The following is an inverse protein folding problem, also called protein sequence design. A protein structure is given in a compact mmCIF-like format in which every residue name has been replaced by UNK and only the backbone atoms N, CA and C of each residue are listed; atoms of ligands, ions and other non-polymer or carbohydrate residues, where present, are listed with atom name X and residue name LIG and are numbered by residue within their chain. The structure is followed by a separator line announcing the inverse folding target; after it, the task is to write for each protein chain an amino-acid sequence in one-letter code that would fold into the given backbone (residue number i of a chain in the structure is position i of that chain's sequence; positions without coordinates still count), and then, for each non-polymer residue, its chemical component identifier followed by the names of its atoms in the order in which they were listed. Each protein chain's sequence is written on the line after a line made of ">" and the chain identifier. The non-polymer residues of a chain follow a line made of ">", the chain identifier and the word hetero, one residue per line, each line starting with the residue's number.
data_IF_345559557509
#
_entry.id   IF_345559557509
#
_cell.length_a   1.000
_cell.length_b   1.000
_cell.length_c   1.000
_cell.angle_alpha   90.00
_cell.angle_beta   90.00
_cell.angle_gamma   90.00
#
_symmetry.space_group_name_H-M   'P 1'
#
loop_
_entity.id
_entity.type
_entity.pdbx_description
1 polymer ?
#
# COMPACT_ATOMS: atom_id res chain seq x y z
N UNK A 1 9.43 1.02 5.22
CA UNK A 1 9.47 -0.01 6.08
C UNK A 1 8.42 -1.42 6.23
N UNK A 2 8.85 -2.62 6.86
CA UNK A 2 8.51 -3.94 6.83
C UNK A 2 7.86 -4.22 7.83
N UNK A 3 6.82 -4.87 7.74
CA UNK A 3 6.21 -5.40 8.01
C UNK A 3 5.55 -6.70 8.13
N UNK A 4 6.13 -7.80 9.28
CA UNK A 4 5.68 -9.14 9.25
C UNK A 4 4.62 -9.83 10.29
N UNK A 5 3.85 -10.67 9.42
CA UNK A 5 2.53 -11.45 10.11
C UNK A 5 2.36 -12.95 9.20
N UNK A 6 1.27 -13.53 10.08
CA UNK A 6 1.02 -14.83 9.73
C UNK A 6 -0.29 -14.69 9.69
N UNK A 7 -0.68 -15.03 8.34
CA UNK A 7 -2.10 -15.20 7.77
C UNK A 7 -2.74 -16.81 6.98
N UNK A 8 -3.51 -17.36 7.77
CA UNK A 8 -4.08 -18.53 6.90
C UNK A 8 -2.43 -20.14 6.53
N UNK A 9 -1.66 -20.00 7.66
CA UNK A 9 -0.21 -20.89 7.98
C UNK A 9 0.64 -20.32 7.31
N UNK A 10 0.56 -19.57 6.51
CA UNK A 10 1.70 -18.42 5.84
C UNK A 10 2.34 -17.20 6.44
N UNK A 11 3.50 -17.09 6.47
CA UNK A 11 4.64 -16.48 6.68
C UNK A 11 4.57 -15.08 5.84
N UNK A 12 4.20 -14.37 6.02
CA UNK A 12 4.24 -13.06 4.86
C UNK A 12 4.86 -11.77 5.38
N UNK A 13 6.05 -11.27 4.48
CA UNK A 13 6.43 -10.36 4.65
C UNK A 13 6.48 -8.99 3.62
N UNK A 14 6.00 -7.89 4.39
CA UNK A 14 5.54 -6.52 3.32
C UNK A 14 6.95 -5.77 3.57
N UNK A 15 6.92 -5.20 2.64
CA UNK A 15 7.73 -3.66 2.41
C UNK A 15 6.48 -2.43 1.84
N UNK A 16 6.36 -1.78 2.81
CA UNK A 16 5.20 -0.97 2.47
C UNK A 16 5.31 -0.17 1.25
N UNK A 17 6.65 0.72 1.60
CA UNK A 17 7.58 1.47 0.81
C UNK A 17 7.92 1.18 -0.90
N UNK A 18 7.77 -0.38 -1.25
CA UNK A 18 8.27 -0.53 -2.35
C UNK A 18 6.67 -1.80 -2.82
N UNK A 19 5.80 -2.11 -1.76
CA UNK A 19 4.90 -2.46 -2.39
C UNK A 19 4.99 -4.43 -2.34
N UNK A 20 6.11 -4.45 -2.40
CA UNK A 20 6.72 -5.80 -2.45
C UNK A 20 5.92 -6.58 -1.43
N UNK A 21 5.40 -8.18 -1.46
CA UNK A 21 5.21 -8.96 -0.84
C UNK A 21 5.92 -10.46 -0.83
N UNK A 22 6.14 -10.99 0.18
CA UNK A 22 6.71 -12.15 0.42
C UNK A 22 6.32 -13.74 0.95
N UNK A 23 6.16 -14.58 0.23
CA UNK A 23 5.66 -15.40 1.50
C UNK A 23 7.09 -16.21 1.78
N UNK A 24 7.39 -16.36 3.05
CA UNK A 24 8.58 -17.22 3.20
C UNK A 24 8.27 -18.25 4.19
N UNK A 25 9.25 -19.65 4.31
CA UNK A 25 9.28 -19.99 5.44
C UNK A 25 9.65 -19.43 6.86
N UNK A 26 9.83 -20.37 7.42
CA UNK A 26 9.76 -20.17 9.24
C UNK A 26 11.41 -19.42 9.70
N UNK A 27 12.58 -20.00 8.94
CA UNK A 27 13.80 -19.66 9.23
C UNK A 27 14.10 -18.35 8.83
N UNK A 28 13.36 -18.00 7.46
CA UNK A 28 13.79 -16.76 6.31
C UNK A 28 12.95 -16.05 7.18
N UNK A 29 11.63 -15.91 7.79
CA UNK A 29 11.00 -15.36 8.63
C UNK A 29 11.62 -14.55 9.87
N UNK A 30 12.07 -15.44 10.85
CA UNK A 30 12.98 -15.22 12.03
C UNK A 30 14.44 -14.44 11.17
N UNK A 31 15.27 -15.14 10.47
CA UNK A 31 16.04 -14.01 9.79
C UNK A 31 15.80 -12.84 9.25
N UNK A 32 14.91 -12.46 8.53
CA UNK A 32 14.55 -11.03 7.98
C UNK A 32 14.04 -10.31 9.58
N UNK A 33 13.68 -11.07 10.78
CA UNK A 33 13.25 -10.18 11.82
C UNK A 33 14.58 -9.71 12.46
N UNK A 34 15.64 -10.81 12.87
CA UNK A 34 16.50 -9.88 13.10
C UNK A 34 17.56 -8.81 12.22
N UNK A 35 17.62 -9.22 10.74
CA UNK A 35 18.28 -8.18 9.87
C UNK A 35 18.66 -6.84 10.24
N UNK A 36 17.66 -5.75 10.77
CA UNK A 36 18.22 -4.71 10.64
C UNK A 36 19.04 -4.41 11.59
N UNK A 37 18.87 -5.09 13.19
CA UNK A 37 19.37 -5.11 13.83
C UNK A 37 20.94 -5.53 14.73
N UNK A 38 21.06 -7.11 13.71
CA UNK A 38 21.78 -8.03 14.03
C UNK A 38 23.30 -8.30 12.75
N UNK A 39 24.30 -8.72 13.39
CA UNK A 39 24.86 -9.12 12.37
C UNK A 39 24.66 -10.18 11.77
N UNK A 40 25.35 -10.92 10.86
CA UNK A 40 25.42 -12.30 10.11
C UNK A 40 25.71 -13.36 11.15
N UNK A 41 27.26 -13.30 11.58
CA UNK A 41 27.27 -13.88 12.82
C UNK A 41 26.02 -14.49 13.77
N UNK A 42 25.74 -13.36 14.23
CA UNK A 42 24.44 -13.18 15.66
C UNK A 42 23.08 -13.77 14.91
N UNK A 43 23.24 -13.72 13.69
CA UNK A 43 21.75 -14.40 13.24
C UNK A 43 22.00 -15.53 13.15
N UNK A 44 23.05 -16.21 12.38
CA UNK A 44 23.56 -17.61 12.24
C UNK A 44 23.43 -18.34 13.83
N UNK A 45 24.15 -17.62 14.31
CA UNK A 45 24.37 -18.26 16.08
C UNK A 45 22.84 -18.41 17.11
N UNK A 46 22.13 -17.37 16.61
CA UNK A 46 20.59 -17.43 16.67
C UNK A 46 19.85 -18.44 16.61
N UNK A 47 19.57 -18.67 15.12
CA UNK A 47 19.32 -19.74 13.72
C UNK A 47 19.54 -20.89 14.71
N UNK A 48 20.82 -21.30 14.36
CA UNK A 48 21.13 -22.41 14.85
C UNK A 48 21.03 -22.44 16.47
N UNK A 49 21.01 -22.24 17.00
CA UNK A 49 19.99 -22.37 18.31
C UNK A 49 18.60 -22.97 18.82
N UNK A 50 17.75 -22.04 17.44
CA UNK A 50 16.81 -22.18 17.56
C UNK A 50 16.37 -23.63 16.70
N UNK A 51 16.76 -24.10 15.43
CA UNK A 51 16.54 -24.31 14.40
C UNK A 51 17.54 -25.52 14.58
N UNK A 52 18.65 -25.41 14.55
CA UNK A 52 20.09 -26.32 14.69
C UNK A 52 19.73 -28.35 15.12
N UNK A 53 18.77 -28.56 15.58
CA UNK A 53 18.44 -29.65 15.40
C UNK A 53 17.23 -30.44 14.55
N UNK A 54 17.13 -29.01 13.47
CA UNK A 54 16.32 -29.94 11.85
C UNK A 54 17.45 -30.25 10.97
N UNK A 55 17.02 -31.76 10.32
CA UNK A 55 18.43 -31.80 9.27
C UNK A 55 18.42 -31.18 8.07
N UNK A 56 17.20 -30.63 7.92
CA UNK A 56 16.96 -29.31 6.96
C UNK A 56 17.76 -27.94 6.78
N UNK A 57 18.51 -27.67 7.86
CA UNK A 57 18.77 -26.11 8.35
C UNK A 57 20.79 -26.41 8.67
N UNK A 58 21.13 -25.96 7.81
CA UNK A 58 22.71 -26.20 8.09
C UNK A 58 23.20 -24.51 8.44
N UNK A 59 24.27 -24.04 9.00
CA UNK A 59 24.97 -22.76 8.66
C UNK A 59 25.11 -22.59 7.53
N UNK A 60 25.54 -23.47 6.26
CA UNK A 60 25.58 -22.47 5.01
C UNK A 60 24.07 -21.95 4.69
N UNK A 61 22.88 -23.06 4.93
CA UNK A 61 21.46 -22.58 4.50
C UNK A 61 21.28 -21.33 5.09
N UNK A 62 21.95 -21.05 6.23
CA UNK A 62 21.47 -19.77 7.36
C UNK A 62 22.03 -19.00 6.60
N UNK A 63 23.68 -18.55 6.04
CA UNK A 63 23.80 -17.41 5.77
C UNK A 63 23.52 -17.47 4.45
N UNK A 64 23.44 -18.10 3.09
CA UNK A 64 22.66 -18.10 1.96
C UNK A 64 21.28 -17.00 1.52
N UNK A 65 20.77 -18.04 3.21
CA UNK A 65 19.07 -16.81 3.45
C UNK A 65 19.56 -15.47 3.71
N UNK A 66 20.83 -15.37 4.77
CA UNK A 66 20.89 -13.92 4.84
C UNK A 66 21.75 -13.20 3.70
N UNK A 67 22.34 -13.67 2.92
CA UNK A 67 23.03 -13.16 1.22
C UNK A 67 21.75 -13.19 0.44
N UNK A 68 20.54 -13.75 1.04
CA UNK A 68 19.28 -13.72 -0.08
C UNK A 68 18.64 -12.53 -0.01
N UNK A 69 18.30 -11.95 1.51
CA UNK A 69 17.88 -10.82 2.25
C UNK A 69 18.46 -9.89 1.87
N UNK A 70 19.75 -9.60 1.70
CA UNK A 70 20.88 -8.53 1.71
C UNK A 70 21.02 -8.49 0.01
N UNK A 71 20.50 -9.73 -0.58
CA UNK A 71 19.83 -9.10 -2.58
C UNK A 71 18.04 -8.77 -2.30
N UNK A 72 17.31 -8.49 -1.45
CA UNK A 72 16.20 -8.13 -1.67
C UNK A 72 16.23 -6.61 -0.99
N UNK A 73 16.71 -6.32 0.29
CA UNK A 73 17.35 -5.14 0.24
C UNK A 73 18.11 -4.31 -0.67
N UNK A 74 19.04 -4.38 -1.33
CA UNK A 74 19.70 -4.37 -2.59
C UNK A 74 18.77 -4.19 -3.95
N UNK A 75 17.95 -4.53 -4.16
CA UNK A 75 17.01 -4.46 -5.22
C UNK A 75 16.19 -3.56 -4.81
N UNK A 76 15.73 -3.09 -3.80
CA UNK A 76 14.61 -2.39 -3.22
C UNK A 76 13.22 -2.86 -2.96
N UNK A 77 13.22 -4.36 -2.20
CA UNK A 77 12.29 -5.41 -2.18
C UNK A 77 12.13 -5.32 -0.81
N UNK A 78 12.84 -4.83 0.24
CA UNK A 78 13.40 -4.77 1.66
C UNK A 78 13.53 -3.99 2.02
N UNK A 79 13.14 -3.06 2.97
CA UNK A 79 13.36 -1.93 3.58
C UNK A 79 13.75 -0.79 2.65
N UNK A 80 13.08 -0.63 1.61
CA UNK A 80 12.91 0.35 0.56
C UNK A 80 12.69 1.84 1.19
N UNK A 81 13.82 2.75 0.77
CA UNK A 81 13.23 4.40 1.33
C UNK A 81 11.85 4.59 1.14
N UNK A 82 11.23 5.10 2.01
CA UNK A 82 9.97 6.20 1.98
C UNK A 82 10.52 7.00 0.94
N UNK A 83 9.66 7.56 -0.31
CA UNK A 83 10.19 8.31 -1.17
C UNK A 83 9.13 9.36 -1.12
N UNK A 84 8.25 8.54 -0.38
CA UNK A 84 6.47 9.75 -0.24
C UNK A 84 6.45 10.44 1.09
N UNK A 85 7.68 10.08 1.73
CA UNK A 85 7.40 10.65 3.65
C UNK A 85 7.48 12.13 3.14
N UNK A 86 8.07 12.86 2.80
CA UNK A 86 8.34 14.33 2.98
C UNK A 86 6.98 14.76 1.54
N UNK A 87 6.27 14.12 1.03
CA UNK A 87 5.16 14.08 0.38
C UNK A 87 4.07 14.04 1.04
N UNK A 88 3.95 12.66 2.28
CA UNK A 88 2.58 12.70 2.94
C UNK A 88 2.46 13.70 3.91
N UNK A 89 3.11 14.82 4.65
CA UNK A 89 2.97 15.96 5.36
C UNK A 89 1.98 17.35 4.89
N UNK A 90 2.62 17.20 3.13
CA UNK A 90 1.92 17.94 2.70
C UNK A 90 0.84 17.99 1.33
N UNK A 91 -0.60 17.61 2.39
CA UNK A 91 -1.50 16.90 1.49
C UNK A 91 -2.39 18.18 1.09
N UNK A 92 -2.25 19.26 2.33
CA UNK A 92 -3.27 20.68 2.20
C UNK A 92 -2.80 21.11 1.13
N UNK A 93 -1.33 21.43 0.86
CA UNK A 93 -0.42 22.31 -0.38
C UNK A 93 -0.95 21.57 -1.61
N UNK A 94 -0.73 20.50 -1.76
CA UNK A 94 -1.09 19.52 -2.77
C UNK A 94 -1.58 20.16 -4.20
N UNK A 95 -1.47 21.17 -4.84
CA UNK A 95 -1.74 21.75 -6.21
C UNK A 95 -1.89 20.70 -7.19
N UNK A 96 -2.71 19.34 -6.71
CA UNK A 96 -2.96 18.75 -7.71
C UNK A 96 -4.16 19.25 -8.65
N UNK A 97 -4.68 18.97 -9.46
CA UNK A 97 -5.62 18.76 -10.86
C UNK A 97 -6.70 18.00 -10.44
N UNK A 98 -7.48 18.36 -10.58
CA UNK A 98 -9.06 17.62 -10.36
C UNK A 98 -9.16 17.06 -11.50
N UNK A 99 -8.78 15.44 -11.55
CA UNK A 99 -8.71 14.98 -12.95
C UNK A 99 -10.10 14.32 -13.40
N UNK A 100 -10.68 14.14 -12.16
CA UNK A 100 -12.39 13.17 -12.34
C UNK A 100 -13.25 13.55 -11.13
N UNK A 101 -14.42 13.79 -11.69
CA UNK A 101 -15.62 13.79 -10.30
C UNK A 101 -16.40 12.37 -10.44
N UNK A 102 -16.70 12.05 -9.21
CA UNK A 102 -17.86 10.93 -8.81
C UNK A 102 -18.97 11.95 -8.61
N UNK A 103 -19.87 11.79 -9.47
CA UNK A 103 -21.07 12.58 -9.29
C UNK A 103 -22.97 11.87 -9.10
N UNK A 104 -23.04 11.72 -7.75
CA UNK A 104 -24.57 11.08 -7.68
C UNK A 104 -25.38 11.73 -8.04
N UNK A 105 -25.81 11.49 -9.36
CA UNK A 105 -26.81 12.04 -10.87
C UNK A 105 -27.94 11.35 -9.70
N UNK A 106 -28.35 10.45 -9.44
CA UNK A 106 -30.15 10.15 -8.57
C UNK A 106 -29.81 9.13 -7.36
N UNK A 107 -29.91 9.80 -6.20
CA UNK A 107 -30.18 8.37 -5.14
C UNK A 107 -31.45 8.17 -4.68
N UNK A 108 -31.96 7.26 -6.34
CA UNK A 108 -32.71 6.14 -6.41
C UNK A 108 -32.17 5.09 -6.94
N UNK A 109 -33.08 3.88 -6.66
CA UNK A 109 -32.73 3.09 -7.45
C UNK A 109 -34.15 1.94 -7.91
N UNK A 110 -34.52 1.27 -8.46
CA UNK A 110 -35.22 0.35 -9.06
C UNK A 110 -35.13 -1.03 -8.54
N UNK A 111 -34.05 -1.16 -7.94
CA UNK A 111 -32.82 -2.82 -7.81
C UNK A 111 -33.42 -2.45 -6.06
N UNK A 112 -33.75 -4.39 -5.58
CA UNK A 112 -33.47 -3.94 -3.84
C UNK A 112 -32.38 -5.33 -3.53
N UNK A 113 -31.16 -5.10 -3.98
CA UNK A 113 -30.33 -5.69 -3.53
C UNK A 113 -30.10 -5.82 -2.21
N UNK A 114 -30.10 -7.04 -1.84
CA UNK A 114 -29.95 -7.13 -0.05
C UNK A 114 -28.43 -6.65 0.55
N UNK A 115 -27.43 -7.22 -0.28
CA UNK A 115 -26.21 -6.09 -0.07
C UNK A 115 -25.71 -4.55 -0.43
N UNK A 116 -26.86 -3.72 -0.62
CA UNK A 116 -26.68 -2.45 -1.36
C UNK A 116 -26.25 -1.55 -0.31
N UNK A 117 -24.79 -1.53 -0.08
CA UNK A 117 -24.29 -0.09 0.37
C UNK A 117 -25.03 0.97 0.76
N UNK A 118 -25.46 1.32 -0.57
CA UNK A 118 -26.09 2.71 -0.99
C UNK A 118 -27.58 2.71 -0.63
N UNK A 119 -28.08 1.72 0.28
CA UNK A 119 -29.40 1.88 0.36
C UNK A 119 -30.40 2.00 -0.28
N UNK A 120 -30.75 1.26 -1.25
CA UNK A 120 -31.36 1.20 -3.00
C UNK A 120 -31.06 2.88 -3.24
N UNK A 121 -30.04 3.42 -3.32
CA UNK A 121 -29.46 4.66 -4.00
C UNK A 121 -29.70 5.35 -3.20
N UNK A 122 -30.23 4.92 -1.46
CA UNK A 122 -30.46 6.88 -0.81
C UNK A 122 -29.93 7.21 -0.02
N UNK A 123 -28.95 6.29 0.26
CA UNK A 123 -27.39 6.83 0.94
C UNK A 123 -27.79 7.31 2.42
N UNK A 124 -28.79 6.63 3.68
CA UNK A 124 -29.63 6.79 4.07
C UNK A 124 -30.22 8.37 4.20
N UNK A 125 -30.48 8.83 2.93
CA UNK A 125 -31.06 9.92 2.81
C UNK A 125 -32.31 10.35 2.30
N UNK A 126 -32.76 11.06 1.64
CA UNK A 126 -33.84 11.43 1.14
C UNK A 126 -34.07 10.50 -0.65
N UNK A 127 -34.73 10.48 -1.25
CA UNK A 127 -34.51 10.12 -2.27
C UNK A 127 -34.59 11.22 -3.39
N UNK A 128 -33.75 11.20 -4.28
CA UNK A 128 -33.43 12.94 -5.29
C UNK A 128 -32.36 12.80 -6.33
N UNK A 129 -33.35 13.20 -7.03
CA UNK A 129 -32.16 13.60 -8.40
C UNK A 129 -31.25 15.00 -8.49
N UNK A 130 -30.19 14.91 -8.91
CA UNK A 130 -29.50 15.94 -9.08
C UNK A 130 -30.31 17.02 -10.26
N UNK A 131 -30.09 18.02 -9.76
CA UNK A 131 -30.49 19.25 -10.20
C UNK A 131 -29.11 19.94 -11.54
N UNK A 132 -29.88 20.05 -12.55
CA UNK A 132 -29.03 20.70 -14.18
C UNK A 132 -28.15 21.27 -13.41
N UNK A 133 -28.48 22.67 -12.65
CA UNK A 133 -27.75 23.54 -12.04
C UNK A 133 -26.38 23.10 -11.02
N UNK A 134 -26.51 22.14 -10.61
CA UNK A 134 -25.44 20.94 -9.70
C UNK A 134 -24.66 20.31 -10.90
N UNK A 135 -25.18 19.93 -11.33
CA UNK A 135 -24.39 18.89 -12.80
C UNK A 135 -23.29 20.43 -13.01
N UNK A 136 -24.07 21.35 -13.97
CA UNK A 136 -23.16 22.26 -14.53
C UNK A 136 -22.44 22.63 -13.71
N UNK A 137 -23.10 23.65 -12.44
CA UNK A 137 -21.70 24.15 -11.80
C UNK A 137 -20.45 22.78 -11.55
N UNK A 138 -20.89 21.43 -11.16
CA UNK A 138 -19.67 20.71 -11.04
C UNK A 138 -18.77 20.31 -12.45
N UNK A 139 -19.28 20.76 -13.56
CA UNK A 139 -18.60 20.28 -15.14
C UNK A 139 -17.77 21.55 -15.14
N UNK A 140 -18.32 22.52 -14.46
CA UNK A 140 -17.67 24.18 -15.06
C UNK A 140 -16.13 24.28 -13.98
N UNK A 141 -16.48 23.96 -12.50
CA UNK A 141 -15.50 23.18 -11.64
C UNK A 141 -14.17 22.71 -12.00
N UNK A 142 -14.65 21.47 -12.94
CA UNK A 142 -13.57 20.57 -13.40
C UNK A 142 -12.74 21.18 -14.34
N UNK A 143 -13.85 21.62 -15.62
CA UNK A 143 -12.77 22.63 -16.35
C UNK A 143 -12.21 23.72 -16.38
N UNK A 144 -12.75 24.71 -15.13
CA UNK A 144 -11.63 25.71 -14.89
C UNK A 144 -10.44 25.42 -13.92
N UNK A 145 -10.84 24.35 -12.94
CA UNK A 145 -9.89 23.87 -12.39
C UNK A 145 -8.47 22.82 -13.83
N UNK A 146 -9.05 22.52 -14.43
CA UNK A 146 -8.05 21.83 -15.82
C UNK A 146 -7.31 22.87 -16.05
N UNK A 147 -7.89 24.33 -16.51
CA UNK A 147 -7.29 25.21 -17.69
C UNK A 147 -6.16 25.89 -16.49
N UNK A 148 -6.90 26.13 -15.31
CA UNK A 148 -5.61 27.00 -14.35
C UNK A 148 -4.63 26.50 -14.31
N UNK A 149 -4.76 24.91 -14.69
CA UNK A 149 -3.30 24.42 -14.45
C UNK A 149 -2.29 24.87 -15.80
N UNK A 150 -3.10 24.52 -16.90
CA UNK A 150 -2.57 24.49 -18.06
C UNK A 150 -1.59 25.93 -19.04
N UNK A 151 -2.36 26.42 -18.47
CA UNK A 151 -1.60 28.21 -18.03
C UNK A 151 -0.30 28.18 -17.15
N UNK A 152 -0.35 27.57 -16.15
CA UNK A 152 0.48 27.42 -14.91
C UNK A 152 1.89 26.82 -15.51
N UNK A 153 1.26 25.83 -16.38
CA UNK A 153 2.30 24.76 -16.99
C UNK A 153 3.32 25.08 -18.14
N UNK A 154 2.75 26.18 -19.02
CA UNK A 154 3.09 26.73 -20.19
C UNK A 154 3.73 28.39 -19.87
N UNK A 155 4.00 28.43 -18.73
CA UNK A 155 4.78 29.82 -17.78
C UNK A 155 6.31 29.42 -17.35
N UNK A 156 6.26 27.92 -17.45
CA UNK A 156 7.71 27.86 -17.07
C UNK A 156 8.67 26.51 -17.98
#
# INVERSE_FOLDING_TARGET
>A
MVHQYQLNGYNIVLDTCSGSVHVVDEVAYDVIAMYPDHTADEIVAAMMAKYGDREDVTEADLRQCIDDVASLKESGKLWSPDTYEDLAFDFKNRNTVVKALCLHVAHTCNLNCSYCFASQGRYQGERALMSFEVGKRAMDFLIENGLLRRRASDEL
#
